data_IF_010059624771
#
_entry.id   IF_010059624771
#
_cell.length_a   1.000
_cell.length_b   1.000
_cell.length_c   1.000
_cell.angle_alpha   90.00
_cell.angle_beta   90.00
_cell.angle_gamma   90.00
#
_symmetry.space_group_name_H-M   'P 1'
#
loop_
_entity.id
_entity.type
_entity.pdbx_description
1 polymer ?
#
# COMPACT_ATOMS: atom_id res chain seq x y z
N UNK A 1 -8.81 -10.48 -7.99
CA UNK A 1 -8.40 -8.98 -8.21
C UNK A 1 -8.36 -8.85 -9.94
N UNK A 2 -8.86 -7.74 -10.35
CA UNK A 2 -8.46 -7.61 -11.58
C UNK A 2 -6.91 -7.82 -11.74
N UNK A 3 -6.46 -8.11 -13.09
CA UNK A 3 -4.74 -8.16 -13.19
C UNK A 3 -4.17 -6.56 -13.41
N UNK A 4 -3.40 -6.54 -12.51
CA UNK A 4 -2.84 -4.87 -12.55
C UNK A 4 -1.86 -5.11 -12.90
N UNK A 5 -1.15 -3.84 -14.10
CA UNK A 5 0.12 -3.63 -14.34
C UNK A 5 0.73 -3.69 -12.76
N UNK A 6 2.25 -3.86 -12.94
CA UNK A 6 3.36 -3.27 -11.77
C UNK A 6 4.29 -2.76 -12.27
N UNK A 7 5.00 -1.66 -11.48
CA UNK A 7 6.13 -1.33 -11.76
C UNK A 7 7.43 -1.04 -10.70
N UNK A 8 8.96 -1.63 -11.42
CA UNK A 8 9.99 -1.28 -10.06
C UNK A 8 10.75 -0.44 -10.56
N UNK A 9 11.27 0.41 -9.78
CA UNK A 9 12.21 1.19 -10.29
C UNK A 9 13.36 0.76 -9.39
N UNK A 10 14.43 0.58 -9.82
CA UNK A 10 15.88 0.77 -8.86
C UNK A 10 16.72 1.79 -9.31
N UNK A 11 18.17 1.65 -8.68
CA UNK A 11 19.44 1.75 -9.57
C UNK A 11 20.01 0.75 -10.66
N UNK A 12 19.22 -0.09 -10.62
CA UNK A 12 20.25 -1.32 -11.77
C UNK A 12 18.89 -1.33 -12.95
N UNK A 13 17.95 -0.55 -12.71
CA UNK A 13 17.20 -0.77 -13.86
C UNK A 13 15.63 -0.43 -13.61
N UNK A 14 15.36 -0.35 -14.49
CA UNK A 14 13.05 -0.28 -14.28
C UNK A 14 12.53 -1.44 -15.15
N UNK A 15 12.09 -1.96 -14.51
CA UNK A 15 10.94 -3.19 -15.05
C UNK A 15 9.21 -2.84 -14.56
N UNK A 16 8.90 -3.24 -15.49
CA UNK A 16 7.29 -3.42 -15.59
C UNK A 16 6.73 -4.42 -16.44
N UNK A 17 5.63 -5.01 -15.17
CA UNK A 17 4.88 -6.25 -16.04
C UNK A 17 3.27 -5.83 -16.33
N UNK A 18 3.13 -6.15 -17.48
CA UNK A 18 1.72 -5.37 -17.45
C UNK A 18 0.64 -6.80 -16.93
N UNK A 19 -0.59 -5.99 -17.05
CA UNK A 19 -1.60 -7.24 -16.46
C UNK A 19 -1.99 -8.42 -16.70
N UNK A 20 -0.94 -8.98 -15.71
CA UNK A 20 -1.04 -10.94 -16.12
C UNK A 20 -0.26 -10.87 -17.10
N UNK A 21 0.71 -10.40 -17.17
CA UNK A 21 2.54 -10.64 -18.31
C UNK A 21 3.40 -10.58 -17.04
N UNK A 22 4.65 -11.44 -17.72
CA UNK A 22 5.87 -11.34 -17.09
C UNK A 22 6.78 -9.67 -17.21
N UNK A 23 7.62 -9.46 -16.22
CA UNK A 23 8.17 -7.98 -15.96
C UNK A 23 9.42 -8.35 -17.30
N UNK A 24 9.25 -7.38 -17.99
CA UNK A 24 10.30 -6.72 -18.75
C UNK A 24 11.25 -5.38 -18.64
N UNK A 25 12.12 -4.99 -18.89
CA UNK A 25 13.28 -4.18 -18.86
C UNK A 25 12.10 -2.91 -19.90
N UNK A 26 12.30 -2.12 -18.95
CA UNK A 26 11.76 -0.81 -19.61
C UNK A 26 12.56 0.29 -19.45
N UNK A 27 12.84 1.49 -20.35
CA UNK A 27 13.33 2.27 -20.94
C UNK A 27 12.74 3.77 -19.35
N UNK A 28 13.31 4.43 -18.88
CA UNK A 28 12.63 5.79 -18.03
C UNK A 28 11.59 6.24 -19.14
N UNK A 29 11.48 6.60 -20.14
CA UNK A 29 10.58 7.31 -20.99
C UNK A 29 8.97 6.33 -21.15
N UNK A 30 9.32 4.81 -21.18
CA UNK A 30 7.79 3.98 -21.39
C UNK A 30 7.52 3.82 -20.20
N UNK A 31 8.33 3.68 -18.55
CA UNK A 31 8.21 3.83 -17.57
C UNK A 31 7.09 5.07 -17.42
N UNK A 32 7.67 5.98 -17.16
CA UNK A 32 6.32 7.50 -17.32
C UNK A 32 5.22 7.33 -18.32
N UNK A 33 5.08 7.36 -19.39
CA UNK A 33 4.23 7.08 -20.70
C UNK A 33 3.28 6.33 -19.76
N UNK A 34 3.76 5.10 -19.40
CA UNK A 34 2.87 4.02 -19.05
C UNK A 34 1.87 3.93 -17.89
N UNK A 35 2.62 4.56 -16.64
CA UNK A 35 2.56 5.13 -15.19
C UNK A 35 1.68 6.31 -15.72
N UNK A 36 1.50 7.43 -16.49
CA UNK A 36 0.55 8.66 -16.91
C UNK A 36 -0.70 8.24 -17.38
N UNK A 37 -1.14 7.03 -18.33
CA UNK A 37 -1.88 6.62 -18.70
C UNK A 37 -2.71 5.36 -17.83
N UNK A 38 -2.13 4.60 -17.19
CA UNK A 38 -2.47 3.60 -16.67
C UNK A 38 -2.22 3.84 -15.04
N UNK A 39 -2.61 3.55 -13.66
CA UNK A 39 -2.25 3.00 -12.77
C UNK A 39 -1.82 1.97 -12.14
N UNK A 40 -0.40 2.06 -11.96
CA UNK A 40 0.36 0.51 -11.70
C UNK A 40 0.79 0.07 -10.32
N UNK A 41 0.97 -0.93 -9.68
CA UNK A 41 0.88 -0.99 -8.82
C UNK A 41 2.45 -0.82 -8.41
N UNK A 42 2.72 -0.51 -7.20
CA UNK A 42 4.08 0.22 -6.85
C UNK A 42 4.53 0.19 -5.15
N UNK A 43 5.75 0.25 -5.28
CA UNK A 43 6.50 0.31 -3.55
C UNK A 43 7.48 1.49 -3.66
N UNK A 44 6.66 2.57 -2.56
CA UNK A 44 6.67 3.88 -2.32
C UNK A 44 7.01 4.54 -3.75
N UNK A 45 5.81 5.56 -4.02
CA UNK A 45 5.39 6.33 -4.79
C UNK A 45 6.80 7.42 -5.12
N UNK A 46 6.80 8.53 -3.88
CA UNK A 46 8.16 9.26 -4.11
C UNK A 46 9.10 9.05 -4.35
N UNK A 47 10.19 7.34 -3.82
CA UNK A 47 11.28 7.34 -4.21
C UNK A 47 11.30 6.67 -5.64
N UNK A 48 9.98 5.99 -6.23
CA UNK A 48 9.93 5.42 -7.51
C UNK A 48 9.95 6.75 -8.30
N UNK A 49 8.93 7.57 -8.11
CA UNK A 49 9.04 9.09 -9.09
C UNK A 49 10.27 9.95 -9.10
N UNK A 50 11.63 9.61 -7.39
CA UNK A 50 12.37 10.20 -8.00
C UNK A 50 13.59 9.37 -8.98
N UNK A 51 13.28 8.11 -8.86
CA UNK A 51 13.94 7.24 -10.07
C UNK A 51 13.73 7.25 -11.14
N UNK A 52 12.79 7.56 -11.62
CA UNK A 52 12.01 8.30 -13.13
C UNK A 52 11.93 9.36 -13.33
N UNK A 53 12.61 10.56 -12.24
CA UNK A 53 12.64 11.71 -12.66
C UNK A 53 11.70 12.75 -13.19
N UNK A 54 10.29 12.25 -12.51
CA UNK A 54 9.09 11.96 -12.14
C UNK A 54 8.44 12.45 -10.71
N UNK A 55 8.21 13.81 -10.32
CA UNK A 55 8.52 14.42 -9.00
C UNK A 55 6.76 13.76 -8.17
N UNK A 56 5.82 13.17 -8.93
CA UNK A 56 4.54 13.44 -8.42
C UNK A 56 3.89 11.88 -9.05
N UNK A 57 4.56 11.39 -9.37
CA UNK A 57 4.20 9.65 -9.54
C UNK A 57 3.18 9.16 -8.47
N UNK A 58 1.71 9.12 -9.61
CA UNK A 58 0.80 8.55 -8.76
C UNK A 58 0.52 6.95 -9.27
N UNK A 59 0.16 6.41 -8.13
CA UNK A 59 0.09 4.77 -8.29
C UNK A 59 -0.52 4.25 -7.35
N UNK A 60 -1.01 2.66 -7.28
CA UNK A 60 -1.33 1.53 -6.33
C UNK A 60 -0.32 1.85 -5.30
N UNK A 61 0.05 2.75 -4.17
CA UNK A 61 1.65 2.49 -3.88
C UNK A 61 1.25 1.08 -2.60
N UNK A 62 1.51 -0.07 -2.64
CA UNK A 62 1.36 -0.80 -1.77
C UNK A 62 1.85 -0.41 -0.55
N UNK A 63 2.60 0.84 0.29
CA UNK A 63 3.16 1.24 1.48
C UNK A 63 1.59 1.83 1.87
N UNK A 64 1.05 2.74 0.99
CA UNK A 64 -0.37 3.35 1.40
C UNK A 64 -1.61 2.36 2.05
N UNK A 65 -1.58 0.94 0.85
CA UNK A 65 -2.54 0.18 1.35
C UNK A 65 -2.09 -0.69 2.44
N UNK A 66 -0.76 -1.22 2.44
CA UNK A 66 -0.52 -1.66 4.15
C UNK A 66 -0.88 -0.31 5.39
N UNK A 67 -0.88 0.46 4.99
CA UNK A 67 -0.67 1.74 6.39
C UNK A 67 -2.21 1.57 6.59
N UNK A 68 -3.02 1.88 5.46
CA UNK A 68 -4.41 1.65 6.14
C UNK A 68 -5.27 0.15 6.45
N UNK A 69 -4.60 -0.79 6.12
CA UNK A 69 -5.29 -2.18 6.42
C UNK A 69 -4.04 -2.44 7.88
N UNK A 70 -2.76 -1.97 8.05
CA UNK A 70 -2.17 -2.44 9.26
C UNK A 70 -1.81 -1.26 9.96
N UNK A 71 -3.00 -0.38 10.83
CA UNK A 71 -2.46 1.43 11.07
C UNK A 71 -1.66 0.32 11.96
N UNK A 72 -0.86 1.64 12.35
CA UNK A 72 0.51 1.61 13.30
C UNK A 72 0.91 0.09 13.37
N UNK A 73 1.18 -0.39 12.03
CA UNK A 73 2.20 -1.90 12.03
C UNK A 73 3.44 -1.10 11.59
N UNK A 74 4.58 -1.25 12.35
CA UNK A 74 5.82 -1.29 11.19
C UNK A 74 6.04 -2.16 9.65
N UNK A 75 6.26 -1.21 9.07
CA UNK A 75 6.49 -2.02 7.65
C UNK A 75 8.32 -1.96 7.12
N UNK A 76 9.35 -2.73 6.90
CA UNK A 76 10.48 -2.14 5.99
C UNK A 76 10.06 -2.02 4.98
N UNK A 77 10.09 -0.59 3.91
CA UNK A 77 9.57 0.00 2.85
C UNK A 77 10.43 -0.79 1.32
N UNK A 78 10.90 -1.71 1.55
CA UNK A 78 11.83 -2.67 0.81
C UNK A 78 10.87 -3.70 0.02
N UNK A 79 11.31 -4.17 -1.16
CA UNK A 79 10.27 -5.53 -2.12
C UNK A 79 10.70 -6.63 -0.90
N UNK A 80 12.11 -6.93 -0.76
CA UNK A 80 12.08 -7.84 0.44
C UNK A 80 11.17 -7.82 1.89
N UNK A 81 11.19 -6.40 2.63
CA UNK A 81 10.57 -6.25 3.54
C UNK A 81 9.03 -6.66 3.43
N UNK A 82 8.35 -5.89 2.20
CA UNK A 82 6.69 -6.44 2.23
C UNK A 82 7.17 -8.12 1.97
N UNK A 83 7.75 -8.50 1.48
CA UNK A 83 7.80 -10.34 1.34
C UNK A 83 7.55 -11.09 2.75
N UNK A 84 8.96 -10.51 3.15
CA UNK A 84 8.51 -11.23 4.91
C UNK A 84 7.28 -10.53 5.79
N UNK A 85 6.91 -9.37 5.25
CA UNK A 85 6.09 -8.87 6.55
C UNK A 85 4.66 -9.62 5.99
N UNK A 86 4.45 -10.07 4.67
CA UNK A 86 3.09 -10.62 4.34
C UNK A 86 3.27 -12.54 3.91
N UNK A 87 4.43 -13.02 4.76
CA UNK A 87 5.21 -14.60 4.32
C UNK A 87 4.69 -14.67 3.08
N UNK A 88 5.10 -14.13 2.07
CA UNK A 88 5.74 -14.02 0.63
C UNK A 88 6.89 -14.69 -0.06
N UNK A 89 7.48 -15.35 -0.61
CA UNK A 89 8.51 -15.84 -1.09
C UNK A 89 9.09 -14.63 -1.70
N UNK A 90 10.73 -14.25 -0.94
CA UNK A 90 11.27 -13.01 -1.21
C UNK A 90 11.50 -13.16 -2.85
N UNK A 91 12.16 -11.90 -3.24
CA UNK A 91 12.49 -12.06 -4.75
C UNK A 91 14.13 -12.22 -4.54
N UNK A 92 14.60 -13.39 -5.85
CA UNK A 92 15.95 -13.65 -6.11
C UNK A 92 16.41 -12.53 -7.06
N UNK A 93 15.97 -11.53 -7.95
CA UNK A 93 16.00 -10.44 -8.81
C UNK A 93 15.52 -9.48 -8.62
N UNK A 94 15.61 -8.37 -9.68
CA UNK A 94 15.12 -6.87 -9.80
C UNK A 94 13.85 -7.55 -10.34
N UNK A 95 13.84 -8.02 -11.57
CA UNK A 95 12.66 -8.60 -12.47
C UNK A 95 11.73 -9.28 -11.98
N UNK A 96 11.64 -9.93 -10.86
CA UNK A 96 10.46 -10.89 -9.75
C UNK A 96 9.87 -10.02 -9.24
N UNK A 97 10.09 -8.55 -9.12
CA UNK A 97 9.55 -7.45 -7.85
C UNK A 97 8.20 -7.24 -8.15
N UNK A 98 8.40 -7.06 -9.49
CA UNK A 98 6.32 -6.87 -10.21
C UNK A 98 5.85 -7.76 -10.12
N UNK A 99 6.00 -8.89 -10.06
CA UNK A 99 4.78 -10.20 -9.14
C UNK A 99 4.83 -10.44 -8.30
N UNK A 100 6.05 -10.12 -7.27
CA UNK A 100 6.11 -10.09 -6.24
C UNK A 100 5.17 -8.85 -5.68
N UNK A 101 4.73 -7.41 -6.48
CA UNK A 101 3.71 -6.59 -6.09
C UNK A 101 2.81 -7.09 -6.64
N UNK A 102 2.25 -7.47 -7.48
CA UNK A 102 1.32 -8.16 -7.40
C UNK A 102 0.16 -9.77 -6.70
N UNK A 103 1.69 -9.98 -6.14
CA UNK A 103 1.33 -10.92 -5.33
C UNK A 103 0.66 -10.19 -3.93
N UNK A 104 2.05 -9.52 -3.16
CA UNK A 104 1.62 -8.84 -2.24
C UNK A 104 -0.04 -7.47 -2.18
N UNK A 105 0.03 -7.41 -3.28
CA UNK A 105 -1.89 -6.30 -3.64
C UNK A 105 -2.74 -7.46 -3.15
N UNK A 106 -2.79 -9.08 -3.74
CA UNK A 106 -3.46 -9.71 -3.75
C UNK A 106 -3.89 -9.95 -1.95
N UNK A 107 -3.12 -10.42 -1.82
CA UNK A 107 -2.70 -10.80 0.21
C UNK A 107 -3.25 -9.89 0.78
N UNK A 108 -2.66 -8.33 0.35
CA UNK A 108 -3.37 -7.50 1.28
C UNK A 108 -5.03 -7.35 1.17
N UNK A 109 -5.50 -6.83 -0.12
CA UNK A 109 -6.71 -7.15 -0.48
C UNK A 109 -7.83 -8.14 0.08
N UNK A 110 -6.69 -9.77 -0.09
CA UNK A 110 -7.69 -10.17 0.59
C UNK A 110 -7.90 -10.49 1.90
N UNK A 111 -7.31 -9.50 2.79
CA UNK A 111 -7.59 -9.65 4.04
C UNK A 111 -8.70 -8.70 4.74
N UNK A 112 -9.38 -7.60 3.98
CA UNK A 112 -10.34 -6.96 3.96
C UNK A 112 -11.96 -7.58 4.37
N UNK A 113 -11.70 -8.80 3.66
CA UNK A 113 -12.76 -9.62 3.81
C UNK A 113 -12.68 -10.60 4.59
N UNK A 114 -11.71 -10.88 5.38
CA UNK A 114 -11.64 -11.56 6.47
C UNK A 114 -12.18 -11.52 7.67
N UNK A 115 -13.18 -12.15 8.85
CA UNK A 115 -14.42 -11.71 9.51
C UNK A 115 -13.47 -11.87 10.44
N UNK A 116 -12.02 -12.11 11.02
CA UNK A 116 -10.98 -12.06 11.70
C UNK A 116 -9.57 -10.38 11.78
N UNK A 117 -10.36 -9.72 10.90
CA UNK A 117 -9.37 -8.60 10.47
C UNK A 117 -10.11 -7.49 11.71
N UNK A 118 -8.93 -7.58 12.84
CA UNK A 118 -8.87 -7.08 14.13
C UNK A 118 -9.20 -5.15 13.62
N UNK A 119 -8.57 -5.21 12.42
CA UNK A 119 -8.56 -3.22 12.14
C UNK A 119 -9.21 -2.98 11.41
N UNK A 120 -10.99 -3.09 11.25
CA UNK A 120 -11.86 -2.89 10.25
C UNK A 120 -12.81 -1.98 11.10
N UNK A 121 -12.95 -1.90 12.65
CA UNK A 121 -13.26 -0.73 12.58
C UNK A 121 -13.32 0.47 12.05
N UNK A 122 -14.37 1.15 11.37
CA UNK A 122 -13.72 2.47 11.05
C UNK A 122 -13.19 2.39 9.60
N UNK A 123 -12.67 1.08 9.42
CA UNK A 123 -12.36 0.90 8.02
C UNK A 123 -13.40 1.89 6.64
N UNK A 124 -14.69 1.25 6.93
CA UNK A 124 -15.12 2.12 5.63
C UNK A 124 -15.41 3.25 5.52
N UNK A 125 -15.85 4.02 7.13
CA UNK A 125 -15.74 5.12 6.77
C UNK A 125 -14.11 6.21 6.54
N UNK A 126 -13.35 5.65 6.41
CA UNK A 126 -11.99 5.82 6.05
C UNK A 126 -11.78 5.70 4.58
N UNK A 127 -12.36 4.46 4.28
CA UNK A 127 -12.27 4.56 3.10
C UNK A 127 -12.79 5.60 1.86
N UNK A 128 -14.13 5.61 2.48
CA UNK A 128 -15.20 6.83 1.96
C UNK A 128 -14.40 7.82 2.05
N UNK A 129 -13.89 8.50 3.36
CA UNK A 129 -12.84 9.47 3.28
C UNK A 129 -12.24 10.27 2.21
N UNK A 130 -10.92 8.24 2.25
CA UNK A 130 -10.59 9.01 1.19
C UNK A 130 -10.63 8.62 -0.25
N UNK A 131 -11.72 8.06 -0.79
CA UNK A 131 -12.44 8.19 -2.02
C UNK A 131 -12.29 9.65 -2.27
N UNK A 132 -13.32 10.39 -1.47
CA UNK A 132 -13.29 11.64 -1.85
C UNK A 132 -11.85 12.46 -2.34
N UNK A 133 -11.01 12.43 -1.51
CA UNK A 133 -9.38 12.60 -1.91
C UNK A 133 -8.75 12.11 -2.96
N UNK A 134 -9.70 11.22 -3.74
CA UNK A 134 -8.90 10.64 -4.96
C UNK A 134 -8.29 9.38 -5.02
N UNK A 135 -7.92 8.79 -3.21
CA UNK A 135 -7.25 7.82 -2.70
C UNK A 135 -7.10 6.80 -4.24
N UNK A 136 -6.48 6.14 -4.49
CA UNK A 136 -6.34 5.43 -6.06
C UNK A 136 -6.78 3.85 -5.50
N UNK A 137 -6.60 3.51 -4.15
CA UNK A 137 -7.00 1.98 -3.65
C UNK A 137 -8.88 2.50 -3.35
N UNK A 138 -9.10 3.23 -2.89
CA UNK A 138 -10.57 3.52 -2.78
C UNK A 138 -11.73 2.79 -3.39
N UNK A 139 -11.81 2.66 -4.91
CA UNK A 139 -12.45 1.99 -5.57
C UNK A 139 -12.26 0.40 -5.22
N UNK A 140 -10.89 -0.07 -5.28
CA UNK A 140 -10.35 -1.23 -5.09
C UNK A 140 -10.99 -1.72 -3.37
N UNK A 141 -10.96 -1.17 -2.95
CA UNK A 141 -11.02 -1.42 -1.41
C UNK A 141 -12.53 -2.03 -0.82
N UNK A 142 -13.43 -0.37 -1.17
CA UNK A 142 -14.70 -0.32 -0.45
C UNK A 142 -15.47 -1.24 -0.40
N UNK A 143 -16.10 -2.29 -2.21
CA UNK A 143 -16.53 -3.14 -2.12
C UNK A 143 -16.42 -4.22 -1.78
N UNK A 144 -15.17 -4.52 -0.63
CA UNK A 144 -14.51 -5.68 0.01
C UNK A 144 -14.37 -5.28 1.27
N UNK A 145 -14.95 -3.67 1.91
CA UNK A 145 -15.72 -4.13 3.11
C UNK A 145 -16.78 -3.95 3.73
N UNK A 146 -17.20 -4.79 4.59
CA UNK A 146 -19.18 -5.23 4.81
C UNK A 146 -19.12 -3.49 5.36
N UNK A 147 -20.37 -2.89 4.43
CA UNK A 147 -20.51 -1.55 5.24
C UNK A 147 -21.34 -2.03 6.49
N UNK A 148 -21.02 -1.07 7.65
CA UNK A 148 -21.40 -0.96 8.84
C UNK A 148 -23.19 -0.93 8.80
N UNK A 149 -23.80 -1.51 10.00
CA UNK A 149 -25.28 -1.32 9.75
C UNK A 149 -25.66 0.36 10.24
N UNK A 150 -24.83 0.31 11.75
CA UNK A 150 -25.15 1.73 12.39
C UNK A 150 -23.62 2.84 12.11
N UNK A 151 -24.11 3.96 11.98
CA UNK A 151 -22.90 4.89 12.02
C UNK A 151 -21.31 4.18 12.95
N UNK A 152 -20.69 3.59 12.50
CA UNK A 152 -19.49 3.62 13.26
C UNK A 152 -18.58 4.31 14.23
N UNK A 153 -18.90 4.10 15.61
CA UNK A 153 -18.26 4.97 16.71
C UNK A 153 -16.81 5.49 16.20
N UNK A 154 -16.31 6.85 16.89
CA UNK A 154 -15.10 7.17 16.42
C UNK A 154 -14.32 6.43 16.76
N UNK A 155 -13.42 6.39 16.02
CA UNK A 155 -12.03 5.83 16.20
C UNK A 155 -11.37 6.01 18.02
N UNK A 156 -11.73 7.19 17.88
CA UNK A 156 -10.89 7.75 19.28
C UNK A 156 -12.13 7.52 20.73
N UNK A 157 -13.11 6.62 20.80
CA UNK A 157 -14.06 6.78 21.77
C UNK A 157 -13.66 5.29 22.31
N UNK A 158 -12.91 4.47 22.06
CA UNK A 158 -11.92 3.56 22.67
C UNK A 158 -10.57 3.58 23.26
N UNK A 159 -10.17 5.07 23.12
CA UNK A 159 -8.55 5.63 23.20
C UNK A 159 -8.85 5.58 25.18
N UNK A 160 -8.24 5.01 26.13
CA UNK A 160 -7.96 5.57 27.13
C UNK A 160 -7.84 7.03 27.66
N UNK A 161 -8.23 7.38 28.41
CA UNK A 161 -7.81 9.27 28.70
C UNK A 161 -6.35 8.83 28.61
N UNK A 162 -5.52 9.81 28.30
CA UNK A 162 -4.32 10.26 28.05
C UNK A 162 -3.98 10.95 29.58
N UNK A 163 -3.34 10.22 30.80
CA UNK A 163 -2.77 11.35 31.88
C UNK A 163 -1.43 11.62 31.32
N UNK A 164 -1.32 13.00 31.60
CA UNK A 164 0.15 13.39 31.64
C UNK A 164 0.79 13.50 32.88
N UNK A 165 1.47 12.36 33.06
CA UNK A 165 2.25 12.17 34.09
C UNK A 165 3.12 12.98 34.46
N UNK A 166 3.15 13.79 36.06
CA UNK A 166 4.00 14.76 36.13
C UNK A 166 5.94 14.27 35.87
N UNK A 167 6.30 15.71 35.50
CA UNK A 167 8.06 14.93 34.97
C UNK A 167 8.76 14.36 36.17
N UNK A 168 9.44 13.43 35.72
CA UNK A 168 10.28 12.52 37.03
C UNK A 168 11.29 13.68 37.58
N UNK A 169 11.38 13.87 38.79
CA UNK A 169 12.13 14.64 39.63
C UNK A 169 13.44 14.59 39.36
N UNK A 170 13.73 15.14 39.57
CA UNK A 170 15.74 15.38 39.54
C UNK A 170 16.21 14.56 40.04
N UNK A 171 17.66 13.91 39.50
CA UNK A 171 18.07 12.74 39.97
C UNK A 171 19.14 13.91 41.23
N UNK A 172 18.85 12.59 42.30
CA UNK A 172 19.73 13.23 43.01
C UNK A 172 21.58 13.21 43.23
#
# INVERSE_FOLDING_TARGET
>A
MPPLPALHASHAGLWLSEAGGDARVVTRGEAVSYAAETPVLLLNAPLTGQRLGYDALSGLDLLELWAFIHPARFLVPTPAGLARALNLPGPEREQDIPALLVAAAGALLGRLGEPGWREREGAWMSAQSLQRLRWLWAPLIIPRIERPADNERWLFSRLPEWEEAAPRPAPR
#
